data_IF_672128840069
#
_entry.id   IF_672128840069
#
_cell.length_a   1.000
_cell.length_b   1.000
_cell.length_c   1.000
_cell.angle_alpha   90.00
_cell.angle_beta   90.00
_cell.angle_gamma   90.00
#
_symmetry.space_group_name_H-M   'P 1'
#
loop_
_entity.id
_entity.type
_entity.pdbx_description
1 polymer ?
#
# COMPACT_ATOMS: atom_id res chain seq x y z
N UNK A 1 14.41 13.84 -1.58
CA UNK A 1 13.43 13.93 -0.56
C UNK A 1 14.30 12.31 -0.16
N UNK A 2 13.76 11.72 1.24
CA UNK A 2 13.77 10.54 2.00
C UNK A 2 12.70 9.53 2.15
N UNK A 3 12.66 8.34 1.30
CA UNK A 3 11.21 7.63 1.07
C UNK A 3 11.82 6.38 2.27
N UNK A 4 10.92 5.71 2.81
CA UNK A 4 11.24 4.52 3.73
C UNK A 4 9.87 4.02 3.20
N UNK A 5 9.89 2.51 2.49
CA UNK A 5 9.55 1.57 2.80
C UNK A 5 9.70 0.75 3.46
N UNK A 6 7.95 0.48 4.24
CA UNK A 6 7.86 -0.22 6.00
C UNK A 6 7.19 -1.98 5.68
N UNK A 7 8.19 -2.79 6.30
CA UNK A 7 8.10 -4.02 6.15
C UNK A 7 7.50 -4.51 7.48
N UNK A 8 6.44 -5.88 6.74
CA UNK A 8 5.66 -5.82 8.25
C UNK A 8 5.35 -7.19 8.08
N UNK A 9 4.76 -8.44 9.18
CA UNK A 9 4.73 -9.28 9.09
C UNK A 9 2.89 -9.23 10.06
N UNK A 10 1.90 -8.92 9.22
CA UNK A 10 1.19 -8.72 10.20
C UNK A 10 -0.17 -9.45 10.58
N UNK A 11 -0.45 -9.55 11.78
CA UNK A 11 -1.44 -11.16 12.27
C UNK A 11 -2.85 -10.63 12.40
N UNK A 12 -3.63 -11.65 12.40
CA UNK A 12 -5.23 -11.52 12.57
C UNK A 12 -5.49 -10.14 13.89
N UNK A 13 -4.57 -10.00 14.36
CA UNK A 13 -5.00 -8.52 15.53
C UNK A 13 -4.75 -7.54 15.38
N UNK A 14 -6.13 -6.50 14.82
CA UNK A 14 -5.63 -5.34 14.58
C UNK A 14 -5.07 -4.57 15.15
N UNK A 15 -5.21 -4.67 16.91
CA UNK A 15 -4.28 -3.46 17.56
C UNK A 15 -2.90 -4.05 17.76
N UNK A 16 -2.66 -5.17 17.34
CA UNK A 16 -1.02 -5.45 17.44
C UNK A 16 -0.93 -4.65 15.94
N UNK A 17 -1.12 -4.97 14.94
CA UNK A 17 -0.70 -4.62 14.14
C UNK A 17 -0.59 -3.09 13.67
N UNK A 18 -1.73 -2.17 13.99
CA UNK A 18 -1.39 -0.32 14.41
C UNK A 18 -0.64 -0.56 15.75
N UNK A 19 -0.27 -0.76 16.32
CA UNK A 19 0.77 -0.77 17.32
C UNK A 19 2.00 -0.89 16.58
N UNK A 20 2.37 -2.01 15.96
CA UNK A 20 3.70 -1.95 14.74
C UNK A 20 3.98 -0.79 13.58
N UNK A 21 2.79 -0.75 13.38
CA UNK A 21 2.87 0.25 11.94
C UNK A 21 3.02 1.42 12.74
N UNK A 22 2.50 2.04 13.71
CA UNK A 22 2.77 3.33 14.55
C UNK A 22 4.57 3.05 14.90
N UNK A 23 4.82 2.13 15.43
CA UNK A 23 6.31 2.18 15.94
C UNK A 23 7.27 2.45 14.70
N UNK A 24 6.88 1.68 13.53
CA UNK A 24 7.68 1.85 12.31
C UNK A 24 7.25 3.00 11.92
N UNK A 25 6.52 3.95 11.66
CA UNK A 25 6.15 5.17 11.01
C UNK A 25 7.40 5.71 11.88
N UNK A 26 7.03 6.06 13.06
CA UNK A 26 7.81 6.46 14.48
C UNK A 26 9.58 6.61 14.00
N UNK A 27 9.79 5.62 13.85
CA UNK A 27 11.52 4.86 13.28
C UNK A 27 11.64 5.37 11.94
N UNK A 28 10.63 5.37 10.75
CA UNK A 28 11.19 5.85 9.90
C UNK A 28 11.16 7.47 10.28
N UNK A 29 10.34 8.18 11.11
CA UNK A 29 10.55 9.68 11.03
C UNK A 29 11.71 10.33 11.44
N UNK A 30 12.19 9.37 12.57
CA UNK A 30 13.34 9.93 13.21
C UNK A 30 14.66 9.40 12.80
N UNK A 31 14.70 8.79 11.44
CA UNK A 31 15.42 7.98 10.21
C UNK A 31 15.02 9.50 9.45
N UNK A 32 14.54 10.74 9.74
CA UNK A 32 14.62 11.42 8.23
C UNK A 32 13.84 11.17 7.17
N UNK A 33 12.43 10.41 7.30
CA UNK A 33 11.91 10.00 6.38
C UNK A 33 11.14 11.21 5.84
N UNK A 34 10.78 11.68 4.84
CA UNK A 34 9.50 12.92 4.18
C UNK A 34 8.15 12.26 4.05
N UNK A 35 8.49 10.66 3.35
CA UNK A 35 7.81 9.83 2.53
C UNK A 35 7.51 8.53 3.37
N UNK A 36 6.65 8.11 4.11
CA UNK A 36 6.46 6.80 4.44
C UNK A 36 5.73 6.00 4.11
N UNK A 37 5.90 4.83 3.55
CA UNK A 37 4.83 3.85 3.08
C UNK A 37 4.71 2.26 3.90
N UNK A 38 3.45 2.09 4.09
CA UNK A 38 3.01 0.84 4.87
C UNK A 38 3.01 -0.20 3.93
N UNK A 39 2.58 -1.26 4.08
CA UNK A 39 2.36 -2.71 2.82
C UNK A 39 1.01 -2.61 2.97
N UNK A 40 0.93 -3.61 1.96
CA UNK A 40 -0.67 -4.18 1.71
C UNK A 40 -1.40 -4.91 2.70
N UNK A 41 -2.39 -4.86 2.96
CA UNK A 41 -3.13 -5.77 4.78
C UNK A 41 -2.30 -4.79 5.73
N UNK A 42 -1.80 -3.87 5.76
CA UNK A 42 -0.82 -3.72 7.33
C UNK A 42 -1.74 -4.36 8.70
N UNK A 43 -3.28 -3.68 8.54
CA UNK A 43 -3.60 -3.81 9.44
C UNK A 43 -4.20 -4.89 9.95
N UNK A 44 -4.53 -6.16 9.04
CA UNK A 44 -4.73 -7.53 8.90
C UNK A 44 -4.56 -8.50 8.48
N UNK A 45 -3.90 -9.45 8.78
CA UNK A 45 -3.59 -10.86 7.76
C UNK A 45 -4.50 -11.95 8.45
N UNK A 46 -5.76 -12.18 7.91
CA UNK A 46 -6.83 -12.67 8.85
C UNK A 46 -6.74 -14.21 8.52
N UNK A 47 -7.35 -15.10 9.27
CA UNK A 47 -7.24 -16.50 9.13
C UNK A 47 -8.36 -16.68 8.08
N UNK A 48 -9.32 -15.99 7.80
CA UNK A 48 -9.60 -16.46 6.15
C UNK A 48 -10.12 -14.60 5.64
N UNK A 49 -10.09 -15.09 4.12
CA UNK A 49 -10.26 -13.92 3.72
C UNK A 49 -11.54 -12.77 3.78
N UNK A 50 -12.46 -13.34 4.29
CA UNK A 50 -14.05 -12.93 4.71
C UNK A 50 -13.32 -12.16 6.15
N UNK A 51 -12.50 -12.09 6.69
CA UNK A 51 -11.92 -11.60 8.21
C UNK A 51 -12.12 -10.09 7.85
N UNK A 52 -11.54 -9.42 6.88
CA UNK A 52 -11.12 -8.24 6.51
C UNK A 52 -13.00 -7.86 6.15
N UNK A 53 -14.02 -8.27 6.31
CA UNK A 53 -15.19 -7.48 6.33
C UNK A 53 -15.69 -7.56 7.81
N UNK A 54 -15.39 -7.89 8.51
CA UNK A 54 -15.42 -7.71 10.13
C UNK A 54 -14.60 -6.10 10.27
N UNK A 55 -13.83 -5.97 9.93
CA UNK A 55 -12.83 -5.01 10.25
C UNK A 55 -13.20 -3.42 9.35
N UNK A 56 -14.09 -3.45 8.55
CA UNK A 56 -14.14 -2.66 7.56
C UNK A 56 -14.66 -1.72 7.87
N UNK A 57 -14.05 -0.24 7.46
CA UNK A 57 -14.05 1.52 7.75
C UNK A 57 -15.45 2.00 7.10
N UNK A 58 -16.19 2.66 6.89
CA UNK A 58 -17.05 3.60 6.14
C UNK A 58 -15.53 4.63 5.65
N UNK A 59 -15.42 5.04 4.86
CA UNK A 59 -14.57 6.14 4.32
C UNK A 59 -15.08 7.23 5.25
N UNK A 60 -13.57 7.96 5.94
CA UNK A 60 -13.79 8.77 6.89
C UNK A 60 -14.08 10.19 6.37
N UNK A 61 -14.33 11.22 7.04
CA UNK A 61 -14.08 12.90 6.95
C UNK A 61 -12.31 12.94 6.56
N UNK A 62 -12.26 13.59 5.09
CA UNK A 62 -10.56 14.09 5.25
C UNK A 62 -9.61 14.48 6.18
N UNK A 63 -10.02 15.34 7.01
CA UNK A 63 -10.10 16.46 7.87
C UNK A 63 -9.69 15.89 9.72
N UNK A 64 -10.83 14.96 9.64
CA UNK A 64 -10.54 14.19 11.07
C UNK A 64 -11.93 13.48 11.22
N UNK A 65 -10.87 11.92 11.03
CA UNK A 65 -11.51 10.58 11.03
C UNK A 65 -11.72 10.64 12.36
N UNK A 66 -12.83 9.92 12.59
CA UNK A 66 -13.23 9.89 14.15
C UNK A 66 -12.94 8.16 14.44
N UNK A 67 -12.22 8.57 15.33
CA UNK A 67 -10.85 6.95 15.92
C UNK A 67 -12.33 5.69 16.55
N UNK A 68 -13.41 6.56 16.76
CA UNK A 68 -14.34 5.34 17.22
C UNK A 68 -14.83 4.44 15.93
N UNK A 69 -15.51 5.56 15.17
CA UNK A 69 -15.88 4.42 13.64
C UNK A 69 -14.55 4.05 12.56
N UNK A 70 -13.79 4.84 12.98
CA UNK A 70 -12.65 4.76 11.52
C UNK A 70 -11.15 5.16 12.74
N UNK A 71 -10.70 3.42 13.28
CA UNK A 71 -9.64 3.83 14.02
C UNK A 71 -8.18 3.83 12.85
N UNK A 72 -8.41 3.22 12.21
CA UNK A 72 -7.49 2.56 10.89
C UNK A 72 -7.29 4.13 10.70
N UNK A 73 -8.15 4.57 9.77
CA UNK A 73 -7.81 5.94 9.53
C UNK A 73 -7.72 7.25 10.11
N UNK A 74 -8.24 7.06 11.28
CA UNK A 74 -7.86 8.29 12.70
C UNK A 74 -6.26 7.65 12.81
N UNK A 75 -5.64 6.32 13.31
CA UNK A 75 -4.09 6.04 13.67
C UNK A 75 -3.36 6.59 12.59
N UNK A 76 -3.49 6.58 11.44
CA UNK A 76 -3.09 6.77 9.68
C UNK A 76 -2.89 8.44 10.09
N UNK A 77 -3.91 9.38 10.10
CA UNK A 77 -4.01 10.53 9.84
C UNK A 77 -3.19 11.58 11.24
N UNK A 78 -3.50 10.87 12.06
CA UNK A 78 -2.41 10.80 13.22
C UNK A 78 -0.99 10.45 13.46
N UNK A 79 -0.85 9.69 12.96
CA UNK A 79 0.25 9.04 12.88
C UNK A 79 1.14 10.30 11.70
N UNK A 80 0.70 10.60 10.87
CA UNK A 80 1.44 11.54 9.83
C UNK A 80 1.57 12.79 10.35
N UNK A 81 0.40 13.37 10.62
CA UNK A 81 0.56 14.60 11.86
C UNK A 81 1.65 14.84 12.53
N UNK A 82 1.61 13.62 13.40
CA UNK A 82 2.37 13.99 14.74
C UNK A 82 4.09 13.59 14.13
N UNK A 83 4.21 12.91 13.05
CA UNK A 83 5.69 12.75 12.33
C UNK A 83 6.03 14.27 12.26
N UNK A 84 5.03 14.60 10.97
CA UNK A 84 5.23 15.82 9.97
C UNK A 84 5.69 14.50 8.73
N UNK A 85 5.33 13.39 8.41
CA UNK A 85 5.27 12.87 7.13
C UNK A 85 4.21 12.82 6.35
N UNK A 86 4.56 12.49 5.06
CA UNK A 86 3.62 12.51 4.09
C UNK A 86 3.75 10.47 4.68
N UNK A 87 2.52 10.18 4.51
CA UNK A 87 2.24 8.75 4.72
C UNK A 87 0.83 7.87 4.35
N UNK A 88 1.35 7.14 2.79
CA UNK A 88 0.93 6.37 2.27
C UNK A 88 0.66 4.67 3.44
N UNK A 89 -0.90 4.78 3.61
CA UNK A 89 -1.73 4.22 4.50
C UNK A 89 -1.26 2.56 4.16
N UNK A 90 -0.47 2.30 3.48
CA UNK A 90 -0.46 0.46 2.78
C UNK A 90 -1.93 0.45 2.40
N UNK A 91 -2.53 -0.95 2.81
CA UNK A 91 -3.89 -0.76 2.42
C UNK A 91 -4.75 -1.51 3.48
N UNK A 92 -6.12 -0.83 3.72
CA UNK A 92 -7.51 -0.90 4.84
C UNK A 92 -8.52 -1.67 4.05
N UNK A 93 -9.36 -2.17 4.54
CA UNK A 93 -10.61 -2.46 3.76
C UNK A 93 -11.65 -1.73 3.89
N UNK A 94 -11.90 -0.68 3.13
CA UNK A 94 -13.02 0.47 3.21
C UNK A 94 -14.34 -0.20 2.52
N UNK A 95 -15.36 -0.10 3.36
CA UNK A 95 -16.80 -0.52 3.18
C UNK A 95 -17.25 -0.01 1.39
N UNK A 96 -17.49 -0.59 0.73
CA UNK A 96 -18.21 -0.92 -0.37
C UNK A 96 -19.55 -0.47 -0.77
N UNK A 97 -20.16 -0.32 -1.88
CA UNK A 97 -21.55 -0.43 -2.08
C UNK A 97 -22.10 -1.46 -2.58
N UNK A 98 -21.34 -2.67 -2.54
CA UNK A 98 -21.94 -3.88 -2.58
C UNK A 98 -21.91 -4.93 -1.30
N UNK A 99 -23.18 -5.62 -1.71
CA UNK A 99 -23.08 -6.03 0.26
C UNK A 99 -21.94 -7.62 0.23
N UNK A 100 -21.69 -7.42 1.70
CA UNK A 100 -20.79 -8.37 1.44
C UNK A 100 -19.01 -8.71 1.10
N UNK A 101 -18.83 -7.46 0.66
CA UNK A 101 -17.31 -6.57 -0.08
C UNK A 101 -17.10 -5.29 0.01
N UNK A 102 -15.59 -5.23 0.16
CA UNK A 102 -15.10 -4.05 0.95
C UNK A 102 -14.14 -3.59 -0.60
N UNK A 103 -13.86 -2.48 -0.48
CA UNK A 103 -12.45 -2.04 -1.55
C UNK A 103 -11.05 -2.64 -0.47
N UNK A 104 -10.51 -2.71 -1.43
CA UNK A 104 -8.56 -2.99 -0.52
C UNK A 104 -7.93 -1.41 -1.08
N UNK A 105 -7.84 -0.23 0.02
CA UNK A 105 -8.10 0.83 -0.14
C UNK A 105 -6.66 1.44 -0.02
N UNK A 106 -5.58 2.18 -0.63
CA UNK A 106 -4.74 2.75 0.21
C UNK A 106 -5.22 4.16 0.38
N UNK A 107 -5.35 4.90 1.22
CA UNK A 107 -5.34 6.18 1.09
C UNK A 107 -3.78 7.02 1.85
N UNK A 108 -3.89 8.31 1.45
CA UNK A 108 -2.65 8.92 1.71
C UNK A 108 -2.98 10.76 2.24
N UNK A 109 -2.25 10.20 3.04
CA UNK A 109 -2.07 11.70 4.17
C UNK A 109 -1.00 12.60 4.26
N UNK A 110 -1.27 13.77 4.35
CA UNK A 110 -0.19 14.94 4.33
C UNK A 110 0.53 14.92 5.52
N UNK A 111 1.29 15.95 5.81
CA UNK A 111 1.87 16.12 7.23
C UNK A 111 1.30 16.66 8.40
N UNK A 112 0.19 17.40 7.57
CA UNK A 112 -1.30 17.95 8.45
C UNK A 112 -2.14 16.48 9.08
N UNK A 113 -1.99 15.72 8.65
CA UNK A 113 -2.75 14.82 8.80
C UNK A 113 -4.38 14.42 8.04
N UNK A 114 -4.56 15.35 6.82
CA UNK A 114 -5.59 15.66 5.75
C UNK A 114 -5.35 14.18 4.95
N UNK A 115 -6.20 13.71 4.83
CA UNK A 115 -6.34 12.64 3.17
C UNK A 115 -6.50 13.56 2.08
N UNK A 116 -5.22 13.47 1.39
CA UNK A 116 -5.24 13.77 0.26
C UNK A 116 -5.65 13.20 -1.07
N UNK A 117 -5.30 11.74 -1.06
CA UNK A 117 -5.56 10.84 -1.81
C UNK A 117 -6.33 9.27 -1.58
N UNK A 118 -6.97 9.04 -2.36
CA UNK A 118 -7.62 7.01 -2.38
C UNK A 118 -7.32 6.73 -3.48
N UNK A 119 -6.90 5.22 -2.96
CA UNK A 119 -6.63 4.71 -4.24
C UNK A 119 -7.46 3.20 -4.22
N UNK A 120 -8.49 2.71 -4.75
CA UNK A 120 -9.07 1.28 -4.63
C UNK A 120 -8.31 0.66 -5.58
N UNK A 121 -7.96 -0.91 -4.95
CA UNK A 121 -7.45 -1.81 -6.02
C UNK A 121 -8.05 -2.06 -7.07
N UNK A 122 -7.68 -1.92 -7.94
CA UNK A 122 -8.03 -2.54 -9.83
C UNK A 122 -7.88 -3.78 -10.25
N UNK A 123 -6.70 -4.11 -9.83
CA UNK A 123 -6.44 -6.03 -10.74
C UNK A 123 -6.46 -6.52 -9.45
N UNK A 124 -7.70 -7.25 -9.04
CA UNK A 124 -8.08 -8.22 -7.92
C UNK A 124 -7.17 -9.63 -7.98
N UNK A 125 -6.23 -10.43 -7.11
CA UNK A 125 -5.85 -11.61 -7.43
C UNK A 125 -6.60 -12.47 -7.47
N UNK A 126 -6.39 -13.43 -8.53
CA UNK A 126 -7.06 -14.73 -8.95
C UNK A 126 -5.87 -15.73 -9.16
N UNK A 127 -5.92 -16.94 -8.27
CA UNK A 127 -5.09 -18.35 -8.74
C UNK A 127 -5.86 -18.93 -8.17
N UNK A 128 -5.64 -20.29 -9.18
CA UNK A 128 -5.94 -21.24 -9.02
C UNK A 128 -5.23 -22.53 -9.51
N UNK A 129 -4.18 -23.51 -8.96
CA UNK A 129 -3.39 -24.28 -9.08
C UNK A 129 -3.61 -25.81 -8.74
N UNK A 130 -5.11 -25.77 -8.98
CA UNK A 130 -5.97 -27.11 -8.34
C UNK A 130 -5.65 -27.67 -6.80
N UNK A 131 -4.11 -27.20 -6.05
CA UNK A 131 -4.13 -27.08 -4.58
C UNK A 131 -4.43 -26.02 -3.70
N UNK A 132 -5.04 -25.00 -4.40
CA UNK A 132 -4.78 -23.68 -3.69
C UNK A 132 -5.60 -22.65 -4.85
N UNK A 133 -6.59 -22.41 -4.25
CA UNK A 133 -7.41 -21.20 -5.16
C UNK A 133 -7.46 -19.71 -4.39
N UNK A 134 -6.81 -18.98 -4.56
CA UNK A 134 -7.06 -18.03 -3.97
C UNK A 134 -8.05 -16.68 -5.05
N UNK A 135 -9.43 -16.01 -4.41
CA UNK A 135 -9.61 -15.19 -5.38
C UNK A 135 -10.44 -14.24 -4.35
N UNK A 136 -10.20 -12.85 -4.78
CA UNK A 136 -10.04 -11.83 -4.09
C UNK A 136 -11.19 -11.35 -4.64
N UNK A 137 -11.93 -11.81 -5.24
CA UNK A 137 -13.04 -11.00 -5.83
C UNK A 137 -14.61 -11.65 -5.20
N UNK A 138 -14.46 -12.38 -4.42
CA UNK A 138 -15.20 -12.84 -3.39
C UNK A 138 -15.50 -12.12 -2.39
N UNK A 139 -14.57 -11.09 -2.03
CA UNK A 139 -14.71 -10.28 -0.58
C UNK A 139 -14.56 -9.12 -0.91
N UNK A 140 -14.06 -8.45 -2.07
CA UNK A 140 -13.35 -7.09 -2.93
C UNK A 140 -13.99 -6.96 -4.05
N UNK A 141 -14.56 -5.57 -3.76
CA UNK A 141 -14.84 -4.70 -5.12
C UNK A 141 -13.89 -4.37 -5.93
N UNK A 142 -13.19 -4.21 -7.53
CA UNK A 142 -12.74 -3.91 -7.96
C UNK A 142 -12.55 -1.66 -7.67
N UNK A 143 -11.75 -1.69 -7.82
CA UNK A 143 -11.56 0.14 -8.15
C UNK A 143 -11.44 0.42 -9.57
N UNK A 144 -11.93 1.31 -10.18
CA UNK A 144 -11.82 1.74 -11.39
C UNK A 144 -11.07 2.97 -12.10
N UNK A 145 -10.42 3.64 -11.21
CA UNK A 145 -9.51 4.65 -11.35
C UNK A 145 -8.15 4.99 -11.14
N UNK A 146 -7.00 4.93 -12.00
CA UNK A 146 -5.94 5.23 -11.94
C UNK A 146 -5.89 6.74 -10.61
N UNK A 147 -4.66 6.83 -10.26
CA UNK A 147 -4.69 8.11 -8.80
C UNK A 147 -3.51 7.57 -9.08
N UNK A 148 -3.13 9.37 -9.03
CA UNK A 148 -1.93 10.13 -8.86
C UNK A 148 -2.02 11.04 -8.36
N UNK A 149 -1.39 11.89 -6.90
CA UNK A 149 -1.39 12.63 -6.31
C UNK A 149 -0.29 13.23 -6.75
N UNK A 150 0.28 14.65 -6.28
CA UNK A 150 1.62 15.48 -5.86
C UNK A 150 1.83 15.76 -4.39
N UNK A 151 2.89 15.48 -4.16
CA UNK A 151 3.47 15.70 -3.09
C UNK A 151 4.70 17.20 -3.17
N UNK A 152 5.19 17.87 -1.98
CA UNK A 152 6.10 18.72 -1.48
C UNK A 152 6.92 18.10 -0.66
N UNK A 153 7.94 18.09 -1.02
CA UNK A 153 9.36 17.75 0.14
C UNK A 153 9.70 19.06 1.07
N UNK A 154 10.58 18.71 1.76
CA UNK A 154 10.69 19.50 2.71
C UNK A 154 12.11 20.38 1.97
N UNK A 155 11.90 20.07 0.99
CA UNK A 155 13.37 21.22 0.12
C UNK A 155 12.03 22.05 -0.74
N UNK A 156 10.84 22.20 -0.68
CA UNK A 156 10.43 22.55 -1.61
C UNK A 156 10.50 21.98 -3.23
N UNK A 157 10.83 20.73 -3.73
CA UNK A 157 11.10 20.05 -4.28
C UNK A 157 9.43 18.92 -4.62
N UNK A 158 8.39 19.49 -5.30
CA UNK A 158 7.51 18.52 -5.91
C UNK A 158 7.45 17.28 -6.72
N UNK A 159 7.23 16.31 -6.13
CA UNK A 159 7.16 14.88 -6.40
C UNK A 159 5.76 14.74 -6.81
N UNK A 160 5.46 13.84 -8.27
CA UNK A 160 4.12 13.36 -8.52
C UNK A 160 4.32 11.83 -8.31
N UNK A 161 3.13 11.14 -7.83
CA UNK A 161 3.45 10.04 -7.27
C UNK A 161 2.08 8.92 -7.46
N UNK A 162 2.12 7.99 -8.39
CA UNK A 162 1.31 7.14 -8.61
C UNK A 162 0.73 6.05 -7.60
N UNK A 163 -0.71 5.50 -7.50
CA UNK A 163 -0.77 4.67 -6.78
C UNK A 163 -1.09 3.33 -7.31
N UNK A 164 -0.48 2.13 -6.97
CA UNK A 164 -0.93 1.05 -7.21
C UNK A 164 -1.10 0.13 -6.03
N UNK A 165 -1.38 -1.48 -6.21
CA UNK A 165 -1.37 -2.16 -4.98
C UNK A 165 -1.00 -3.84 -5.44
N UNK A 166 0.10 -4.26 -5.32
CA UNK A 166 0.40 -6.09 -5.17
C UNK A 166 0.32 -6.29 -6.71
N UNK A 167 -1.03 -6.94 -7.32
CA UNK A 167 -1.13 -8.01 -8.30
C UNK A 167 -1.83 -6.52 -9.37
N UNK A 168 -2.38 -5.47 -9.16
CA UNK A 168 -1.48 -4.05 -9.91
C UNK A 168 0.06 -4.04 -10.36
N UNK A 169 0.39 -4.62 -10.55
CA UNK A 169 2.00 -4.84 -11.01
C UNK A 169 2.34 -5.47 -12.08
N UNK A 170 1.28 -6.57 -12.40
CA UNK A 170 0.87 -7.42 -13.77
C UNK A 170 0.53 -6.88 -14.91
N UNK A 171 -0.06 -5.48 -14.41
CA UNK A 171 -1.06 -4.91 -15.36
C UNK A 171 0.27 -3.38 -15.75
N UNK A 172 1.00 -3.74 -17.34
CA UNK A 172 1.85 -2.46 -17.73
C UNK A 172 0.79 -1.40 -18.26
N UNK A 173 -0.32 -1.51 -18.43
CA UNK A 173 -1.44 -0.10 -18.68
C UNK A 173 -2.06 0.35 -17.94
N UNK A 174 -2.07 -0.18 -16.61
CA UNK A 174 -2.07 0.93 -14.98
C UNK A 174 -0.96 2.21 -14.92
N UNK A 175 0.27 1.66 -14.97
CA UNK A 175 1.20 2.46 -15.40
C UNK A 175 1.43 3.26 -15.58
N UNK A 176 0.82 3.28 -17.29
CA UNK A 176 0.90 4.10 -18.46
C UNK A 176 -0.55 4.91 -18.38
N UNK A 177 -1.20 4.30 -17.99
CA UNK A 177 -2.65 5.15 -17.54
C UNK A 177 -2.10 6.51 -16.44
N UNK A 178 -1.60 6.07 -15.12
CA UNK A 178 -0.71 7.15 -14.11
C UNK A 178 0.28 7.79 -15.02
N UNK A 179 1.34 8.16 -15.58
CA UNK A 179 1.24 9.07 -16.01
C UNK A 179 1.11 9.70 -17.83
N UNK A 180 0.00 9.08 -17.52
CA UNK A 180 -0.96 9.70 -18.84
C UNK A 180 -0.67 11.92 -18.90
N UNK A 181 -0.34 12.44 -19.54
CA UNK A 181 -0.18 13.85 -19.33
C UNK A 181 0.61 14.41 -18.66
N UNK A 182 1.21 13.75 -17.87
CA UNK A 182 2.17 14.19 -17.03
C UNK A 182 3.20 13.04 -16.53
N UNK A 183 4.24 12.56 -16.73
CA UNK A 183 5.24 11.38 -16.27
C UNK A 183 5.11 11.73 -14.67
N UNK A 184 5.27 10.37 -14.26
CA UNK A 184 5.47 10.16 -12.71
C UNK A 184 6.47 10.29 -12.26
N UNK A 185 6.88 10.49 -11.03
CA UNK A 185 8.32 10.81 -10.32
C UNK A 185 8.48 9.32 -9.96
N UNK A 186 7.81 8.88 -8.83
CA UNK A 186 7.28 7.79 -7.81
C UNK A 186 6.52 6.68 -8.44
N UNK A 187 6.22 5.36 -8.49
CA UNK A 187 5.04 4.71 -8.09
C UNK A 187 5.16 3.76 -6.79
N UNK A 188 4.50 3.90 -6.27
CA UNK A 188 4.15 3.64 -4.82
C UNK A 188 3.28 2.52 -4.88
N UNK A 189 3.87 0.76 -4.77
CA UNK A 189 3.07 -0.02 -4.61
C UNK A 189 3.46 -0.99 -3.46
N UNK A 190 2.26 -1.06 -2.45
CA UNK A 190 1.93 -1.79 -1.43
C UNK A 190 1.64 -3.09 -1.95
N UNK A 191 2.32 -4.33 -1.27
CA UNK A 191 2.11 -5.30 -1.50
C UNK A 191 1.89 -6.85 -0.43
N UNK A 192 1.22 -7.66 -0.44
CA UNK A 192 1.19 -9.06 0.14
C UNK A 192 1.80 -9.95 -0.86
N UNK A 193 3.07 -10.16 -1.45
CA UNK A 193 3.14 -10.97 -2.85
C UNK A 193 3.41 -12.61 -2.14
N UNK A 194 2.90 -13.34 -2.88
CA UNK A 194 2.73 -14.45 -2.36
C UNK A 194 4.48 -15.06 -2.59
N UNK A 195 5.07 -16.22 -1.75
CA UNK A 195 6.34 -16.62 -2.09
C UNK A 195 6.69 -17.00 -2.91
N UNK A 196 6.07 -18.08 -3.63
CA UNK A 196 6.44 -18.84 -4.96
C UNK A 196 6.60 -17.64 -5.94
N UNK A 197 5.40 -16.56 -6.03
CA UNK A 197 5.43 -15.73 -6.97
C UNK A 197 6.45 -15.11 -7.14
N UNK A 198 6.85 -14.20 -5.86
CA UNK A 198 7.72 -13.00 -5.38
C UNK A 198 9.13 -13.37 -5.84
N UNK A 199 9.56 -15.11 -5.34
CA UNK A 199 10.89 -15.46 -5.96
C UNK A 199 11.08 -15.50 -7.55
N UNK A 200 10.15 -15.52 -8.82
CA UNK A 200 9.94 -15.42 -9.56
C UNK A 200 9.85 -13.94 -10.45
N UNK A 201 9.08 -13.32 -9.59
CA UNK A 201 8.55 -12.73 -10.33
C UNK A 201 8.70 -10.99 -9.63
N UNK A 202 8.93 -10.84 -8.04
CA UNK A 202 8.81 -9.26 -7.53
C UNK A 202 9.74 -8.18 -7.89
N UNK A 203 10.81 -9.10 -7.98
CA UNK A 203 12.15 -7.45 -8.57
C UNK A 203 12.04 -7.82 -9.72
N UNK A 204 11.87 -8.72 -10.94
CA UNK A 204 11.80 -8.38 -11.69
C UNK A 204 10.71 -7.58 -12.83
N UNK A 205 9.33 -7.75 -12.34
CA UNK A 205 8.40 -6.69 -12.47
C UNK A 205 8.60 -5.32 -12.24
N UNK A 206 9.18 -4.86 -10.90
CA UNK A 206 9.30 -3.66 -10.22
C UNK A 206 10.40 -2.95 -11.15
N UNK A 207 11.40 -3.86 -11.33
CA UNK A 207 12.28 -3.10 -12.44
C UNK A 207 11.94 -2.39 -13.37
N UNK A 208 11.10 -3.91 -14.21
CA UNK A 208 10.38 -3.39 -15.41
C UNK A 208 9.54 -1.94 -15.50
N UNK A 209 8.84 -2.11 -14.29
CA UNK A 209 7.89 -0.66 -14.38
C UNK A 209 8.85 0.31 -13.76
N UNK A 210 9.68 0.61 -13.01
CA UNK A 210 10.44 1.85 -13.32
C UNK A 210 11.21 1.93 -14.49
N UNK A 211 11.97 0.99 -15.25
CA UNK A 211 12.72 1.59 -16.97
C UNK A 211 11.97 2.23 -17.47
N UNK A 212 10.70 1.32 -17.57
CA UNK A 212 9.33 1.30 -19.02
C UNK A 212 8.63 2.27 -18.73
N UNK A 213 8.70 3.39 -17.17
CA UNK A 213 7.92 4.74 -16.73
C UNK A 213 8.85 5.64 -16.69
N UNK A 214 9.81 5.43 -16.46
CA UNK A 214 11.39 6.39 -16.68
C UNK A 214 11.13 7.42 -14.85
N UNK A 215 10.74 6.06 -13.80
CA UNK A 215 10.20 6.62 -12.40
C UNK A 215 11.32 5.59 -11.62
N UNK A 216 11.37 5.79 -10.13
CA UNK A 216 11.13 5.77 -9.04
C UNK A 216 10.20 4.89 -8.91
N UNK A 217 10.47 3.48 -8.17
CA UNK A 217 9.62 2.28 -7.73
C UNK A 217 9.60 2.11 -6.15
N UNK A 218 9.10 2.63 -4.92
CA UNK A 218 8.97 1.82 -3.77
C UNK A 218 7.84 1.52 -3.67
N UNK A 219 8.39 -0.13 -3.32
CA UNK A 219 7.23 -1.33 -2.86
C UNK A 219 7.29 -1.59 -1.57
N UNK A 220 6.60 -1.30 -0.96
CA UNK A 220 6.93 -1.76 0.96
C UNK A 220 5.88 -3.12 0.85
N UNK A 221 6.59 -4.32 1.81
CA UNK A 221 5.65 -5.45 1.44
C UNK A 221 5.74 -6.02 2.78
N UNK A 222 4.54 -6.95 2.57
CA UNK A 222 4.43 -7.90 3.71
C UNK A 222 5.65 -9.16 3.73
N UNK A 223 6.27 -10.02 4.64
CA UNK A 223 7.09 -10.53 4.48
C UNK A 223 6.82 -11.51 5.93
N UNK A 224 7.53 -12.93 5.66
CA UNK A 224 7.73 -14.25 6.37
C UNK A 224 6.52 -14.82 6.44
N UNK A 225 6.38 -15.64 7.36
CA UNK A 225 5.10 -17.13 7.45
C UNK A 225 3.92 -16.14 8.54
N UNK A 226 3.02 -15.90 8.11
CA UNK A 226 1.84 -15.70 8.98
C UNK A 226 0.83 -16.48 9.73
N UNK A 227 0.54 -16.23 10.72
CA UNK A 227 -0.62 -16.92 11.50
C UNK A 227 -1.43 -17.90 10.70
N UNK A 228 -2.19 -17.47 9.56
CA UNK A 228 -2.96 -18.45 8.99
C UNK A 228 -2.04 -19.17 8.09
N UNK A 229 -0.87 -19.28 8.04
CA UNK A 229 0.13 -20.42 7.44
C UNK A 229 0.31 -19.69 5.98
N UNK A 230 0.30 -17.92 5.47
CA UNK A 230 0.66 -18.36 4.43
C UNK A 230 1.93 -17.79 4.88
N UNK A 231 2.32 -17.47 3.39
CA UNK A 231 4.06 -17.10 3.88
C UNK A 231 4.27 -15.87 2.09
N UNK A 232 4.37 -14.93 2.66
CA UNK A 232 4.82 -13.94 1.47
C UNK A 232 6.14 -13.59 1.45
N UNK A 233 6.42 -12.78 0.32
CA UNK A 233 7.76 -12.68 -0.26
C UNK A 233 8.88 -11.66 0.90
N UNK A 234 8.27 -10.54 1.33
CA UNK A 234 9.10 -9.60 1.30
C UNK A 234 9.99 -8.78 0.81
N UNK A 235 11.04 -8.35 0.72
CA UNK A 235 11.78 -7.88 -0.24
C UNK A 235 11.13 -6.46 -0.39
N UNK A 236 11.13 -5.60 0.28
CA UNK A 236 10.57 -4.48 0.01
C UNK A 236 11.55 -3.91 -0.79
N UNK A 237 11.08 -2.93 -1.57
CA UNK A 237 12.31 -2.57 -2.14
C UNK A 237 12.17 -0.89 -2.71
N UNK A 238 13.56 -0.42 -2.85
CA UNK A 238 13.08 0.62 -3.74
C UNK A 238 14.24 0.66 -5.13
N UNK A 239 13.82 1.31 -6.15
CA UNK A 239 14.27 0.65 -7.61
C UNK A 239 14.39 2.47 -8.19
N UNK A 240 15.97 2.64 -8.90
CA UNK A 240 16.10 4.44 -9.61
C UNK A 240 15.37 3.90 -10.72
N UNK A 241 15.49 4.83 -11.99
CA UNK A 241 14.43 4.51 -12.98
C UNK A 241 15.39 3.98 -14.45
N UNK A 242 16.90 3.85 -13.57
CA UNK A 242 17.41 2.68 -14.44
C UNK A 242 17.46 1.69 -14.27
N UNK A 243 16.30 1.21 -13.23
CA UNK A 243 16.27 -0.17 -13.27
C UNK A 243 17.44 -0.92 -11.66
N UNK A 244 18.26 -0.20 -11.24
CA UNK A 244 19.21 -0.07 -10.38
C UNK A 244 17.71 -0.76 -8.57
N UNK A 245 18.45 -1.60 -7.74
CA UNK A 245 18.53 -2.14 -6.62
C UNK A 245 19.40 -1.03 -5.85
N UNK A 246 18.10 0.28 -4.86
CA UNK A 246 18.61 1.35 -4.22
C UNK A 246 18.69 0.94 -3.00
N UNK A 247 18.10 0.49 -2.73
CA UNK A 247 17.26 -0.49 -0.97
C UNK A 247 16.72 -1.37 -0.93
N UNK A 248 17.04 -2.82 -0.30
CA UNK A 248 16.20 -3.88 0.06
C UNK A 248 16.30 -4.22 1.31
#
# INVERSE_FOLDING_TARGET
>A
MKAAALQMVSTPRVDENLAQAQALIAQAAAQGAELVALPEYFCLMGHRDADKLAIAEPLADAEAPDAQTCPMQAMLAQAAKQHGVWLIGGTLPILSHEAQRVFNTTLVFNPQGIRVARYDKIHLFCFDDGDKAYNEAHTLTPGTQPVAFDMTDRSGQSWRIGLSVCYDLRFPELFRALGAGRPLDLIVLPAAFTHTTGLAHWELLLRARAVENLCHVLAPGQGGEHENGRRTFGHSLLIGPWGDVLAC
#
